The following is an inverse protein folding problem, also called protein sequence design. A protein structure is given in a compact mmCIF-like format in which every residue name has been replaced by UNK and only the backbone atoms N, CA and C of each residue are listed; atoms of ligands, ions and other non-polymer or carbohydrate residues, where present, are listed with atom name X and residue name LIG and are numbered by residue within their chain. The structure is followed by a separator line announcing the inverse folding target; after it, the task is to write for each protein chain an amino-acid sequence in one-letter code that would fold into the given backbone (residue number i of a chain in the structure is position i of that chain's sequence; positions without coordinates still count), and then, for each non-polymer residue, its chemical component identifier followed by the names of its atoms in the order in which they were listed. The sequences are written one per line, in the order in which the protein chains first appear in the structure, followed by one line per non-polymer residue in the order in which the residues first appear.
data_IF_197236097268
#
_entry.id   IF_197236097268
#
_cell.length_a   1.000
_cell.length_b   1.000
_cell.length_c   1.000
_cell.angle_alpha   90.00
_cell.angle_beta   90.00
_cell.angle_gamma   90.00
#
_symmetry.space_group_name_H-M   'P 1'
#
loop_
_entity.id
_entity.type
_entity.pdbx_description
1 polymer ?
#
# COMPACT_ATOMS: atom_id res chain seq x y z
N UNK A 1 -4.84 1.56 17.29
CA UNK A 1 -3.64 2.93 17.25
C UNK A 1 -3.54 3.03 18.82
N UNK A 2 -2.36 3.19 19.15
CA UNK A 2 -1.78 3.43 20.30
C UNK A 2 -1.12 5.39 20.10
N UNK A 3 -1.24 6.11 20.94
CA UNK A 3 -0.16 7.32 21.01
C UNK A 3 1.47 6.86 21.44
N UNK A 4 2.33 6.40 20.73
CA UNK A 4 3.39 6.07 21.41
C UNK A 4 4.66 6.66 20.49
N UNK A 5 5.69 6.67 20.73
CA UNK A 5 6.70 6.62 20.08
C UNK A 5 7.17 5.63 19.20
N UNK A 6 7.66 5.79 18.20
CA UNK A 6 8.28 4.65 17.20
C UNK A 6 9.03 3.43 18.01
N UNK A 7 9.91 3.83 18.76
CA UNK A 7 10.95 3.27 19.68
C UNK A 7 10.36 2.49 20.84
N UNK A 8 9.17 2.65 21.31
CA UNK A 8 8.22 2.44 22.57
C UNK A 8 7.50 1.26 21.34
N UNK A 9 6.85 1.37 20.59
CA UNK A 9 6.17 0.52 19.60
C UNK A 9 7.00 -0.21 19.35
N UNK A 10 8.07 -0.35 19.25
CA UNK A 10 9.20 -1.39 18.58
C UNK A 10 9.55 -2.25 19.80
N UNK A 11 9.64 -1.51 21.09
CA UNK A 11 9.93 -2.36 22.20
C UNK A 11 8.62 -3.30 22.37
N UNK A 12 7.50 -2.73 22.10
CA UNK A 12 6.19 -3.49 22.66
C UNK A 12 5.94 -4.96 21.56
N UNK A 13 6.04 -4.59 20.54
CA UNK A 13 5.88 -5.00 19.05
C UNK A 13 6.91 -6.47 19.34
N UNK A 14 8.51 -6.24 19.91
CA UNK A 14 8.98 -7.15 19.57
C UNK A 14 8.91 -7.99 21.47
N UNK A 15 8.53 -7.69 22.17
CA UNK A 15 8.32 -8.38 23.60
C UNK A 15 7.34 -9.15 23.13
N UNK A 16 6.01 -9.05 22.52
CA UNK A 16 4.70 -9.38 21.89
C UNK A 16 5.82 -10.79 21.30
N UNK A 17 6.41 -10.42 20.21
CA UNK A 17 6.48 -11.70 19.17
C UNK A 17 7.56 -12.24 20.10
N UNK A 18 8.64 -11.65 21.35
CA UNK A 18 9.35 -12.66 22.07
C UNK A 18 8.63 -13.54 23.21
N UNK A 19 7.03 -13.79 22.92
CA UNK A 19 6.14 -14.46 24.00
C UNK A 19 5.52 -15.45 23.00
N UNK A 20 6.35 -15.96 21.56
CA UNK A 20 5.75 -16.46 20.75
C UNK A 20 4.70 -16.21 20.05
N UNK A 21 4.26 -15.04 20.54
CA UNK A 21 2.99 -14.24 19.37
C UNK A 21 3.27 -13.54 18.06
N UNK A 22 2.80 -14.28 17.23
CA UNK A 22 2.87 -13.30 15.88
C UNK A 22 2.40 -12.21 15.91
N UNK A 23 2.82 -10.94 15.23
CA UNK A 23 2.49 -9.81 15.38
C UNK A 23 2.37 -9.16 13.61
N UNK A 24 0.95 -9.09 13.44
CA UNK A 24 0.38 -8.24 12.11
C UNK A 24 0.34 -6.27 12.61
N UNK A 25 1.32 -5.83 12.02
CA UNK A 25 0.93 -4.13 12.23
C UNK A 25 0.70 -3.39 11.46
N UNK A 26 -0.01 -2.36 11.57
CA UNK A 26 -0.46 -1.09 11.03
C UNK A 26 0.76 -0.15 11.14
N UNK A 27 1.54 -0.22 12.28
CA UNK A 27 2.64 0.71 12.91
C UNK A 27 3.81 0.89 11.78
N UNK A 28 4.01 2.46 11.53
CA UNK A 28 5.16 2.35 11.17
C UNK A 28 6.33 1.78 11.22
N UNK A 29 6.84 1.70 12.60
CA UNK A 29 7.87 2.12 13.66
C UNK A 29 8.79 0.45 12.81
N UNK A 30 8.27 -0.69 12.75
CA UNK A 30 9.09 -1.84 11.96
C UNK A 30 9.20 -1.67 10.20
N UNK A 31 8.72 -1.06 9.35
CA UNK A 31 8.96 -0.66 8.24
C UNK A 31 10.29 -0.84 7.65
N UNK A 32 10.99 -0.35 8.12
CA UNK A 32 12.28 -0.24 7.57
C UNK A 32 13.23 -1.38 8.59
N UNK A 33 12.68 -2.27 9.60
CA UNK A 33 13.45 -3.17 9.87
C UNK A 33 13.66 -4.22 9.19
N UNK A 34 15.57 -4.00 9.20
CA UNK A 34 15.66 -5.51 7.59
C UNK A 34 15.11 -6.54 7.51
N UNK A 35 14.97 -7.12 8.89
CA UNK A 35 14.20 -8.71 8.77
C UNK A 35 12.92 -8.60 8.93
N UNK A 36 12.21 -7.27 8.60
CA UNK A 36 10.40 -7.80 9.00
C UNK A 36 10.09 -7.33 7.53
N UNK A 37 9.20 -8.51 7.36
CA UNK A 37 8.33 -8.07 6.19
C UNK A 37 7.25 -7.35 5.86
N UNK A 38 7.30 -6.38 4.70
CA UNK A 38 6.53 -4.81 4.98
C UNK A 38 5.92 -5.39 3.65
N UNK A 39 4.25 -5.90 3.90
CA UNK A 39 3.68 -6.49 2.78
C UNK A 39 2.25 -6.04 2.57
N UNK A 40 1.95 -6.13 1.44
CA UNK A 40 0.40 -6.04 0.54
C UNK A 40 0.54 -7.38 -0.14
N UNK A 41 -0.53 -8.00 0.14
CA UNK A 41 -0.46 -9.61 -0.23
C UNK A 41 -0.86 -9.95 -1.23
N UNK A 42 -0.96 -8.87 -2.09
CA UNK A 42 -1.32 -9.44 -3.54
C UNK A 42 -0.11 -8.58 -4.47
N UNK A 43 1.10 -8.31 -3.54
CA UNK A 43 2.51 -7.60 -4.32
C UNK A 43 3.68 -8.36 -4.49
N UNK A 44 3.51 -9.13 -3.13
CA UNK A 44 5.18 -9.44 -2.78
C UNK A 44 5.18 -10.55 -1.34
N UNK A 45 4.18 -11.41 -1.35
CA UNK A 45 3.69 -12.01 -0.64
C UNK A 45 5.09 -13.08 -0.19
N UNK A 46 5.95 -13.25 -0.97
CA UNK A 46 7.37 -13.39 -1.05
C UNK A 46 8.44 -13.01 0.04
N UNK A 47 7.65 -11.53 0.51
CA UNK A 47 8.77 -11.21 1.37
C UNK A 47 8.62 -12.00 3.34
N UNK A 48 7.42 -12.48 3.15
CA UNK A 48 7.06 -13.52 4.55
C UNK A 48 8.11 -14.95 4.28
N UNK A 49 8.88 -14.93 3.48
CA UNK A 49 10.17 -15.52 3.02
C UNK A 49 11.73 -15.36 4.26
N UNK A 50 11.17 -13.85 4.63
CA UNK A 50 12.24 -13.55 5.20
C UNK A 50 11.89 -13.41 7.26
N UNK A 51 10.85 -13.86 7.23
CA UNK A 51 10.35 -14.62 8.52
C UNK A 51 11.57 -15.29 9.23
N UNK A 52 11.82 -16.22 8.88
CA UNK A 52 12.85 -17.69 9.59
C UNK A 52 13.97 -16.88 10.36
N UNK A 53 14.49 -15.76 9.48
CA UNK A 53 15.44 -14.99 9.99
C UNK A 53 15.69 -14.06 10.76
N UNK A 54 14.57 -13.29 10.93
CA UNK A 54 13.89 -12.49 11.78
C UNK A 54 13.63 -13.26 13.15
N UNK A 55 12.90 -14.48 13.50
CA UNK A 55 12.62 -15.84 14.46
C UNK A 55 13.96 -15.74 15.02
N UNK A 56 15.03 -16.43 14.01
CA UNK A 56 16.15 -16.40 14.75
C UNK A 56 16.98 -15.02 15.40
N UNK A 57 17.05 -14.11 15.18
CA UNK A 57 17.23 -12.61 15.58
C UNK A 57 16.62 -13.01 16.83
N UNK A 58 15.26 -12.63 16.63
CA UNK A 58 14.60 -12.90 17.96
C UNK A 58 14.54 -13.68 19.23
N UNK A 59 14.67 -15.09 18.53
CA UNK A 59 15.33 -16.22 19.67
C UNK A 59 14.18 -16.91 19.94
N UNK A 60 13.35 -16.59 18.93
CA UNK A 60 11.53 -17.64 18.98
C UNK A 60 11.25 -18.56 17.69
N UNK A 61 10.55 -19.51 17.96
CA UNK A 61 10.03 -20.58 16.96
C UNK A 61 8.64 -20.53 16.64
N UNK A 62 7.44 -19.43 17.33
CA UNK A 62 6.78 -19.06 16.43
C UNK A 62 6.15 -17.38 16.34
N UNK A 63 6.90 -17.05 16.97
CA UNK A 63 6.81 -15.05 17.40
C UNK A 63 7.60 -14.40 16.14
N UNK A 64 6.95 -13.52 15.79
CA UNK A 64 7.34 -12.80 14.43
C UNK A 64 6.24 -11.62 14.17
N UNK A 65 7.41 -10.35 13.51
CA UNK A 65 6.56 -9.61 13.21
C UNK A 65 6.19 -9.17 11.90
N UNK A 66 4.97 -8.86 11.00
CA UNK A 66 5.15 -8.13 9.64
C UNK A 66 4.35 -7.16 10.00
N UNK A 67 4.52 -6.27 9.17
CA UNK A 67 3.79 -4.85 9.35
C UNK A 67 3.06 -4.54 7.56
N UNK A 68 2.32 -3.32 7.64
CA UNK A 68 1.57 -3.07 6.50
C UNK A 68 1.84 -1.92 5.97
N UNK A 69 2.32 -1.73 4.59
CA UNK A 69 2.85 0.00 4.27
C UNK A 69 1.85 0.78 4.64
N UNK A 70 2.36 2.33 3.97
CA UNK A 70 1.89 3.18 4.71
C UNK A 70 0.21 2.84 3.49
N UNK A 71 -1.08 3.87 4.44
CA UNK A 71 -1.97 3.66 3.53
C UNK A 71 -2.01 4.61 2.10
N UNK A 72 -1.75 5.59 1.92
CA UNK A 72 -1.94 6.62 0.37
C UNK A 72 -0.67 5.28 -0.54
N UNK A 73 -0.14 4.80 -0.07
CA UNK A 73 0.43 3.76 -1.66
C UNK A 73 -0.67 3.14 -2.36
N UNK A 74 -1.49 2.72 -1.64
CA UNK A 74 -2.41 1.41 -1.83
C UNK A 74 -3.22 2.02 -3.38
N UNK A 75 -3.13 3.58 -3.41
CA UNK A 75 -4.16 3.73 -4.99
C UNK A 75 -2.80 3.81 -5.78
N UNK A 76 -1.85 3.71 -5.87
CA UNK A 76 -0.80 3.41 -6.87
C UNK A 76 0.24 2.69 -7.10
N UNK A 77 0.51 1.87 -6.02
CA UNK A 77 1.34 0.90 -5.57
C UNK A 77 1.16 -0.19 -6.56
N UNK A 78 -0.26 -0.56 -6.04
CA UNK A 78 -1.11 -2.27 -6.98
C UNK A 78 -0.93 -1.96 -8.23
N UNK A 79 -1.31 -0.41 -8.96
CA UNK A 79 -1.48 -0.08 -10.31
C UNK A 79 -0.16 -0.53 -11.04
N UNK A 80 0.90 0.33 -10.52
CA UNK A 80 1.99 0.40 -10.98
C UNK A 80 2.66 -0.97 -11.18
N UNK A 81 2.65 -1.77 -10.34
CA UNK A 81 3.00 -3.68 -9.82
C UNK A 81 2.59 -4.37 -11.10
N UNK A 82 1.08 -3.85 -11.47
CA UNK A 82 0.30 -5.10 -12.50
C UNK A 82 0.95 -4.54 -13.89
N UNK A 83 1.79 -3.20 -13.55
CA UNK A 83 2.54 -2.61 -15.07
C UNK A 83 3.76 -2.93 -14.94
N UNK A 84 4.65 -3.89 -14.05
CA UNK A 84 5.81 -3.87 -13.56
C UNK A 84 6.20 -4.69 -14.91
N UNK A 85 5.75 -5.36 -15.73
CA UNK A 85 6.78 -6.09 -17.12
C UNK A 85 6.79 -4.88 -18.00
N UNK A 86 6.11 -3.96 -17.78
CA UNK A 86 6.70 -2.52 -18.85
C UNK A 86 8.09 -1.72 -18.37
N UNK A 87 8.40 -2.47 -16.92
CA UNK A 87 9.15 -1.32 -16.63
C UNK A 87 9.24 0.04 -16.26
N UNK A 88 8.31 0.83 -15.52
CA UNK A 88 7.99 2.24 -14.98
C UNK A 88 9.12 2.29 -14.41
N UNK A 89 9.93 3.44 -14.69
CA UNK A 89 10.93 3.99 -14.42
C UNK A 89 11.31 6.09 -13.65
N UNK A 90 9.83 6.09 -14.15
CA UNK A 90 9.91 7.94 -13.32
C UNK A 90 8.58 7.88 -13.00
N UNK A 91 7.70 8.24 -12.08
CA UNK A 91 6.55 8.23 -11.06
C UNK A 91 6.37 9.92 -10.62
N UNK A 92 5.77 10.37 -11.07
CA UNK A 92 5.01 11.35 -9.94
C UNK A 92 3.56 11.26 -9.60
N UNK A 93 4.06 11.62 -8.55
CA UNK A 93 2.45 10.98 -7.70
C UNK A 93 2.12 12.59 -6.90
N UNK A 94 0.88 12.93 -6.89
CA UNK A 94 0.32 13.98 -6.27
C UNK A 94 -0.53 13.10 -5.24
N UNK A 95 -0.81 13.04 -4.11
CA UNK A 95 -1.89 12.10 -3.36
C UNK A 95 -2.82 12.85 -2.58
N UNK A 96 -3.79 12.68 -2.93
CA UNK A 96 -5.21 13.69 -1.86
C UNK A 96 -5.57 12.78 -0.81
N UNK A 97 -4.97 13.07 0.35
CA UNK A 97 -5.73 12.25 1.54
C UNK A 97 -6.83 12.71 2.60
N UNK A 98 -7.43 11.84 2.69
CA UNK A 98 -8.53 12.23 3.78
C UNK A 98 -8.46 12.27 5.48
N UNK A 99 -9.20 12.97 5.85
CA UNK A 99 -8.68 13.42 7.32
C UNK A 99 -8.63 11.68 8.18
N UNK A 100 -9.46 10.78 8.03
CA UNK A 100 -9.30 9.45 8.75
C UNK A 100 -7.98 8.94 8.32
N UNK A 101 -7.32 9.27 7.77
CA UNK A 101 -5.75 9.39 7.70
C UNK A 101 -4.96 10.02 8.90
N UNK A 102 -5.48 10.78 9.35
CA UNK A 102 -4.76 11.31 10.60
C UNK A 102 -5.66 11.29 11.90
N UNK A 103 -6.48 9.87 12.07
CA UNK A 103 -7.48 9.61 13.38
C UNK A 103 -8.59 10.79 13.44
N UNK A 104 -8.86 11.39 12.49
CA UNK A 104 -9.99 12.64 12.56
C UNK A 104 -11.27 12.47 11.95
N UNK A 105 -12.11 13.15 12.35
CA UNK A 105 -13.50 13.18 11.71
C UNK A 105 -13.86 14.55 11.11
N UNK A 106 -14.24 15.41 10.56
CA UNK A 106 -14.92 16.87 10.60
C UNK A 106 -15.55 17.15 11.62
N UNK A 107 -16.12 16.08 12.73
CA UNK A 107 -16.62 16.85 14.27
C UNK A 107 -15.07 17.59 15.10
N UNK A 108 -13.86 15.95 15.08
CA UNK A 108 -12.81 16.58 15.39
C UNK A 108 -12.02 17.80 14.60
N UNK A 109 -12.41 17.76 13.61
CA UNK A 109 -11.53 18.98 12.71
C UNK A 109 -12.69 19.40 11.53
N UNK A 110 -12.88 20.30 12.31
CA UNK A 110 -14.05 21.48 11.77
C UNK A 110 -13.30 22.03 10.95
N UNK A 111 -12.29 22.53 10.89
CA UNK A 111 -11.12 23.91 10.06
C UNK A 111 -11.25 22.94 8.68
N UNK A 112 -11.29 21.54 8.51
CA UNK A 112 -10.69 21.26 7.64
C UNK A 112 -12.11 21.14 6.42
N UNK A 113 -13.07 21.61 6.44
CA UNK A 113 -14.22 21.84 5.86
C UNK A 113 -14.00 23.13 4.94
N UNK A 114 -14.03 23.00 3.62
CA UNK A 114 -13.71 23.79 2.64
C UNK A 114 -12.08 24.05 2.39
N UNK A 115 -11.14 23.38 3.18
CA UNK A 115 -9.95 23.65 3.30
C UNK A 115 -8.70 22.31 2.66
N UNK A 116 -7.86 23.21 2.42
CA UNK A 116 -6.69 21.61 1.99
C UNK A 116 -5.17 22.24 2.54
N UNK A 117 -4.49 21.33 3.35
CA UNK A 117 -3.18 21.33 3.83
C UNK A 117 -2.16 20.93 3.12
N UNK A 118 -1.04 21.29 2.39
CA UNK A 118 -0.18 21.13 0.99
C UNK A 118 0.65 20.16 1.50
N UNK A 119 0.77 19.74 3.11
CA UNK A 119 1.69 18.82 3.71
C UNK A 119 1.41 18.19 5.04
N UNK A 120 1.70 17.11 4.88
CA UNK A 120 1.54 15.71 5.64
C UNK A 120 3.36 15.00 6.45
N UNK A 121 3.26 15.40 7.25
CA UNK A 121 5.02 15.13 8.07
C UNK A 121 5.12 14.01 7.40
N UNK A 122 6.33 13.47 6.90
CA UNK A 122 6.96 12.33 6.72
C UNK A 122 6.22 11.35 6.01
N UNK A 123 4.96 11.86 5.04
CA UNK A 123 4.15 11.35 4.18
C UNK A 123 4.75 10.94 2.62
N UNK A 124 5.47 12.33 2.44
CA UNK A 124 6.28 11.80 0.84
C UNK A 124 7.16 11.28 0.66
N UNK A 125 8.29 11.16 2.17
CA UNK A 125 9.40 10.16 1.87
C UNK A 125 8.98 8.73 1.83
N UNK A 126 7.66 8.43 2.83
CA UNK A 126 7.03 7.02 2.90
C UNK A 126 6.68 6.83 1.52
N UNK A 127 5.93 7.74 0.98
CA UNK A 127 5.01 7.20 -0.69
C UNK A 127 6.22 7.21 -2.07
N UNK A 128 7.22 8.02 -1.80
CA UNK A 128 8.69 7.56 -2.40
C UNK A 128 9.12 6.40 -2.52
N UNK A 129 9.70 5.86 -1.05
CA UNK A 129 10.62 5.21 -0.60
C UNK A 129 9.72 3.35 -0.12
N UNK A 130 8.59 3.56 0.57
CA UNK A 130 7.86 2.09 0.71
C UNK A 130 7.11 0.92 -0.60
N UNK A 131 6.95 1.62 -1.57
CA UNK A 131 7.07 1.03 -2.90
C UNK A 131 8.06 0.01 -3.36
N UNK A 132 9.23 1.16 -3.40
CA UNK A 132 10.57 0.55 -3.69
C UNK A 132 10.93 -0.63 -2.58
N UNK A 133 10.43 -0.84 -1.09
CA UNK A 133 10.50 -1.58 -0.19
C UNK A 133 9.75 -3.18 -0.85
N UNK A 134 8.48 -2.93 -1.30
CA UNK A 134 7.75 -3.92 -1.79
C UNK A 134 8.07 -4.43 -2.89
N UNK A 135 8.40 -4.06 -3.77
CA UNK A 135 9.33 -4.20 -4.80
C UNK A 135 10.84 -4.58 -4.75
N UNK A 136 11.29 -4.79 -3.91
CA UNK A 136 12.52 -5.23 -3.44
C UNK A 136 12.64 -7.01 -3.43
N UNK A 137 14.04 -7.06 -2.96
CA UNK A 137 14.45 -8.78 -2.89
C UNK A 137 14.79 -9.27 -1.32
N UNK A 138 14.81 -10.44 -1.25
CA UNK A 138 15.47 -10.88 -0.08
C UNK A 138 16.90 -11.58 -0.32
N UNK A 139 17.77 -10.77 0.02
CA UNK A 139 19.11 -10.88 0.15
C UNK A 139 19.96 -11.07 1.40
N UNK A 140 20.27 -12.26 1.63
CA UNK A 140 21.19 -12.73 2.96
C UNK A 140 20.12 -12.45 4.50
N UNK A 141 19.07 -12.83 4.13
CA UNK A 141 18.09 -12.58 5.23
C UNK A 141 17.68 -11.87 5.83
N UNK A 142 18.05 -10.48 4.65
CA UNK A 142 17.03 -8.81 5.13
C UNK A 142 16.60 -8.41 3.54
N UNK A 143 15.55 -7.46 3.36
CA UNK A 143 14.98 -6.98 2.66
C UNK A 143 15.19 -6.30 1.90
N UNK A 144 16.36 -6.05 1.18
CA UNK A 144 16.80 -5.17 -0.01
C UNK A 144 15.96 -4.11 -0.90
N UNK A 145 15.66 -2.86 -0.93
CA UNK A 145 14.61 -2.59 -2.08
C UNK A 145 15.33 -2.08 -2.82
N UNK A 146 14.10 -1.95 -4.44
CA UNK A 146 14.27 -1.76 -5.24
C UNK A 146 14.77 -0.68 -5.55
N UNK A 147 15.50 -0.35 -7.03
CA UNK A 147 16.45 1.05 -7.41
C UNK A 147 15.47 1.75 -8.24
N UNK A 148 14.55 1.21 -8.72
CA UNK A 148 13.77 1.60 -9.70
C UNK A 148 12.56 1.73 -9.63
N UNK A 149 11.08 1.95 -9.70
CA UNK A 149 11.38 3.48 -10.52
C UNK A 149 11.97 4.65 -9.41
N UNK A 150 12.16 5.52 -9.75
CA UNK A 150 12.57 6.61 -9.20
C UNK A 150 10.83 7.51 -8.88
N UNK A 151 10.66 7.70 -7.90
CA UNK A 151 9.69 8.58 -7.29
C UNK A 151 9.29 9.61 -6.89
N UNK A 152 9.28 10.65 -7.13
CA UNK A 152 8.60 11.98 -6.67
C UNK A 152 7.31 11.86 -6.23
N UNK A 153 6.71 12.42 -4.74
CA UNK A 153 5.50 12.26 -4.25
C UNK A 153 5.53 13.68 -3.83
N UNK A 154 3.91 14.20 -3.87
CA UNK A 154 3.40 15.55 -3.03
C UNK A 154 2.33 14.76 -2.24
N UNK A 155 2.19 15.36 -0.91
CA UNK A 155 0.91 14.68 -0.24
C UNK A 155 0.25 15.60 0.43
N UNK A 156 -1.05 15.55 -0.07
CA UNK A 156 -1.72 16.64 0.26
C UNK A 156 -3.04 16.37 0.96
N UNK A 157 -3.36 17.11 2.39
CA UNK A 157 -4.75 16.71 3.00
C UNK A 157 -5.78 17.41 2.31
N UNK A 158 -6.76 16.55 1.94
CA UNK A 158 -8.31 17.41 1.52
C UNK A 158 -9.37 16.82 2.64
N UNK A 159 -10.15 18.13 2.21
CA UNK A 159 -11.71 17.46 2.77
C UNK A 159 -12.71 16.86 2.48
N UNK A 160 -11.70 15.44 2.44
CA UNK A 160 -12.39 14.35 2.51
C UNK A 160 -12.34 12.95 3.30
N UNK A 161 -13.40 12.49 3.65
CA UNK A 161 -13.79 11.37 5.22
C UNK A 161 -12.46 10.33 5.11
N UNK A 162 -13.49 9.93 4.34
CA UNK A 162 -12.35 8.41 3.68
C UNK A 162 -11.87 8.56 2.24
N UNK A 163 -11.39 7.19 2.18
CA UNK A 163 -10.32 7.44 0.96
C UNK A 163 -9.08 8.37 0.02
N UNK A 164 -8.43 7.95 -0.28
CA UNK A 164 -6.82 8.34 -0.66
C UNK A 164 -7.03 8.60 -1.90
N UNK A 165 -6.66 9.26 -2.81
CA UNK A 165 -6.65 9.51 -4.24
C UNK A 165 -5.33 9.89 -4.41
N UNK A 166 -5.05 9.01 -5.58
CA UNK A 166 -3.84 10.01 -6.35
C UNK A 166 -3.61 10.41 -7.87
N UNK A 167 -3.39 11.07 -8.03
CA UNK A 167 -2.54 12.19 -9.67
C UNK A 167 -1.63 11.20 -10.00
N UNK A 168 -1.82 9.99 -10.83
CA UNK A 168 0.21 9.71 -11.30
C UNK A 168 0.38 9.96 -12.97
N UNK A 169 1.83 10.32 -13.00
CA UNK A 169 2.42 10.16 -14.35
C UNK A 169 3.21 9.39 -13.98
N UNK A 170 3.63 8.40 -15.02
CA UNK A 170 4.54 7.61 -15.57
C UNK A 170 5.45 7.29 -16.78
N UNK A 171 6.30 7.07 -16.72
CA UNK A 171 7.11 6.57 -18.10
C UNK A 171 7.55 5.30 -17.92
N UNK A 172 8.02 4.69 -18.81
CA UNK A 172 7.88 3.21 -19.44
C UNK A 172 9.20 3.37 -20.16
N UNK A 173 9.94 1.90 -20.07
CA UNK A 173 11.41 1.67 -20.34
C UNK A 173 11.04 0.98 -21.75
N UNK A 174 9.67 0.20 -21.63
CA UNK A 174 9.16 -0.85 -22.44
C UNK A 174 7.53 0.13 -23.72
N UNK A 175 7.67 0.27 -24.67
CA UNK A 175 6.44 1.14 -25.05
C UNK A 175 5.57 0.24 -24.89
N UNK A 176 4.17 0.37 -24.76
CA UNK A 176 3.01 -0.10 -24.09
C UNK A 176 1.84 0.82 -24.69
N UNK A 177 0.81 0.51 -24.88
CA UNK A 177 -0.79 1.00 -25.20
C UNK A 177 -1.25 1.23 -24.53
N UNK A 178 -2.20 2.16 -24.17
CA UNK A 178 -2.86 2.19 -23.25
C UNK A 178 -4.09 0.87 -22.92
N UNK A 179 -4.59 -0.02 -24.16
CA UNK A 179 -5.38 -1.27 -24.26
C UNK A 179 -4.85 -2.29 -23.38
N UNK A 180 -3.06 -2.44 -23.99
CA UNK A 180 -2.29 -3.24 -22.68
C UNK A 180 -2.24 -3.30 -21.28
N UNK A 181 -2.38 -1.70 -20.67
CA UNK A 181 -2.48 -1.30 -19.68
C UNK A 181 -3.26 -1.09 -18.54
N UNK A 182 -4.86 -1.43 -19.82
CA UNK A 182 -5.81 -1.58 -18.93
C UNK A 182 -6.05 -3.30 -18.84
N UNK A 183 -5.85 -4.24 -19.86
CA UNK A 183 -5.65 -5.40 -19.55
C UNK A 183 -5.16 -5.77 -18.52
N UNK A 184 -3.89 -5.44 -18.31
CA UNK A 184 -3.03 -5.28 -17.00
C UNK A 184 -3.93 -5.58 -15.86
N UNK A 185 -5.04 -3.84 -15.72
CA UNK A 185 -5.38 -3.85 -14.42
C UNK A 185 -6.41 -5.10 -14.28
N UNK A 186 -6.99 -4.99 -15.64
CA UNK A 186 -8.50 -6.06 -15.46
C UNK A 186 -7.97 -7.38 -14.94
N UNK A 187 -7.28 -7.93 -15.66
CA UNK A 187 -6.54 -9.18 -15.23
C UNK A 187 -5.64 -9.66 -13.88
N UNK A 188 -4.82 -8.61 -13.64
CA UNK A 188 -4.05 -8.74 -12.50
C UNK A 188 -5.00 -8.95 -11.09
N UNK A 189 -4.38 -10.39 -10.70
CA UNK A 189 -4.75 -11.12 -9.57
C UNK A 189 -3.64 -11.55 -8.85
N UNK A 190 -3.22 -11.39 -7.65
CA UNK A 190 -2.43 -11.66 -6.50
C UNK A 190 -2.42 -13.18 -5.70
N UNK A 191 -1.95 -13.43 -5.02
CA UNK A 191 -1.86 -14.97 -3.86
C UNK A 191 -3.40 -14.81 -3.39
N UNK A 192 -4.29 -13.84 -2.53
CA UNK A 192 -5.04 -13.89 -1.86
C UNK A 192 -6.20 -13.69 -2.79
N UNK A 193 -6.27 -13.86 -4.11
CA UNK A 193 -7.17 -13.77 -4.88
C UNK A 193 -7.67 -15.81 -5.13
N UNK A 194 -6.43 -15.98 -5.55
CA UNK A 194 -5.81 -17.52 -6.00
C UNK A 194 -6.28 -18.25 -4.79
N UNK A 195 -5.88 -17.89 -3.44
CA UNK A 195 -6.12 -18.90 -2.32
C UNK A 195 -8.22 -18.30 -1.95
N UNK A 196 -8.24 -17.83 -2.54
CA UNK A 196 -10.25 -16.67 -2.24
C UNK A 196 -9.79 -16.89 -0.48
N UNK A 197 -8.87 -16.13 -0.29
CA UNK A 197 -8.93 -15.63 1.22
C UNK A 197 -10.14 -14.59 1.82
N UNK A 198 -10.77 -15.35 3.00
CA UNK A 198 -12.02 -14.52 3.54
C UNK A 198 -12.10 -12.97 2.99
N UNK A 199 -10.86 -12.33 3.30
CA UNK A 199 -10.98 -10.67 2.97
C UNK A 199 -10.56 -10.08 2.00
N UNK A 200 -10.16 -11.36 1.11
CA UNK A 200 -9.60 -10.76 -0.57
C UNK A 200 -10.85 -10.23 -1.09
N UNK A 201 -10.25 -9.22 -2.03
CA UNK A 201 -11.33 -9.11 -2.99
C UNK A 201 -11.50 -9.86 -3.83
N UNK A 202 -12.95 -9.39 -4.72
CA UNK A 202 -13.22 -10.98 -5.78
C UNK A 202 -12.07 -10.33 -7.27
N UNK A 203 -12.28 -9.42 -7.23
CA UNK A 203 -11.50 -7.96 -7.86
C UNK A 203 -10.63 -6.82 -7.36
N UNK A 204 -9.36 -7.07 -7.20
CA UNK A 204 -8.58 -6.67 -6.70
C UNK A 204 -8.25 -5.04 -7.67
N UNK A 205 -8.34 -4.17 -8.86
CA UNK A 205 -8.46 -3.46 -9.25
C UNK A 205 -9.42 -3.46 -10.54
N UNK A 206 -10.61 -2.57 -10.47
CA UNK A 206 -10.86 -2.44 -11.05
C UNK A 206 -10.96 -0.77 -12.27
N UNK A 207 -10.76 -1.19 -13.39
CA UNK A 207 -10.81 0.25 -14.23
C UNK A 207 -12.00 0.45 -14.93
N UNK A 208 -12.46 2.00 -14.52
CA UNK A 208 -13.50 2.82 -14.48
C UNK A 208 -13.35 3.99 -15.92
N UNK A 209 -14.19 3.44 -16.98
CA UNK A 209 -14.15 4.40 -18.20
C UNK A 209 -14.36 5.91 -18.52
N UNK A 210 -15.34 6.13 -17.42
CA UNK A 210 -16.02 7.00 -16.88
C UNK A 210 -15.47 8.56 -17.33
N UNK A 211 -15.14 9.43 -17.60
CA UNK A 211 -14.39 10.31 -17.15
C UNK A 211 -14.22 11.25 -16.20
N UNK A 212 -15.12 10.81 -15.67
CA UNK A 212 -15.58 11.59 -14.37
C UNK A 212 -15.13 10.84 -12.81
N UNK A 213 -14.34 9.45 -13.24
CA UNK A 213 -14.21 8.24 -12.35
C UNK A 213 -12.52 8.36 -12.10
N UNK A 214 -12.34 7.33 -10.83
CA UNK A 214 -13.01 7.45 -9.43
C UNK A 214 -13.16 8.63 -8.78
N UNK A 215 -14.68 8.55 -8.41
CA UNK A 215 -15.06 9.54 -7.18
C UNK A 215 -14.77 8.78 -5.78
N UNK A 216 -14.15 9.69 -4.89
CA UNK A 216 -14.53 8.92 -3.51
C UNK A 216 -15.98 8.33 -3.04
N UNK A 217 -16.66 9.27 -3.30
CA UNK A 217 -18.26 9.01 -2.65
C UNK A 217 -19.35 7.82 -3.93
N UNK A 218 -18.22 7.70 -4.61
CA UNK A 218 -18.97 6.58 -5.45
C UNK A 218 -18.09 5.24 -5.75
N UNK A 219 -16.57 5.67 -5.05
CA UNK A 219 -15.54 3.92 -5.75
C UNK A 219 -15.07 3.76 -4.37
N UNK A 220 -14.96 4.49 -3.36
CA UNK A 220 -14.02 4.14 -2.56
C UNK A 220 -14.55 2.83 -1.35
N UNK A 221 -15.95 2.42 -1.48
CA UNK A 221 -15.95 1.14 -1.21
C UNK A 221 -16.01 -0.61 -1.89
N UNK A 222 -15.41 0.42 -3.27
CA UNK A 222 -14.98 -1.00 -3.81
C UNK A 222 -15.14 -2.13 -3.36
N UNK A 223 -15.58 -3.59 -3.57
CA UNK A 223 -15.18 -4.56 -3.18
C UNK A 223 -15.11 -4.28 -1.40
N UNK A 224 -16.15 -3.82 -0.74
CA UNK A 224 -15.74 -3.44 0.62
C UNK A 224 -14.60 -2.55 0.84
N UNK A 225 -14.24 -1.83 0.12
CA UNK A 225 -12.92 -1.32 0.83
C UNK A 225 -11.85 -1.81 0.31
N UNK A 226 -12.45 -3.10 0.31
CA UNK A 226 -10.27 -4.21 -0.19
C UNK A 226 -10.05 -3.71 -1.74
N UNK A 227 -10.79 -3.29 -2.76
CA UNK A 227 -10.24 -2.98 -3.74
C UNK A 227 -9.90 -2.03 -4.39
N UNK A 228 -9.47 -1.55 -5.70
CA UNK A 228 -8.87 -0.19 -6.14
C UNK A 228 -9.03 0.26 -6.93
N UNK A 229 -9.80 1.45 -7.21
CA UNK A 229 -10.82 1.75 -8.34
C UNK A 229 -9.13 2.86 -9.36
N UNK A 230 -9.34 2.50 -10.66
CA UNK A 230 -8.40 3.10 -11.46
C UNK A 230 -9.70 3.77 -12.24
N UNK A 231 -9.60 4.66 -12.97
CA UNK A 231 -9.87 5.75 -14.30
C UNK A 231 -8.77 6.96 -14.65
N UNK A 232 -9.39 7.39 -15.43
CA UNK A 232 -8.46 8.97 -16.30
C UNK A 232 -7.42 8.22 -16.82
N UNK A 233 -7.06 6.65 -17.41
CA UNK A 233 -5.60 6.73 -18.22
C UNK A 233 -5.81 7.09 -19.67
N UNK A 234 -4.96 8.14 -19.60
CA UNK A 234 -4.57 8.45 -21.52
C UNK A 234 -2.97 8.84 -20.86
N UNK A 235 -3.05 8.92 -22.49
CA UNK A 235 -1.56 9.44 -22.86
C UNK A 235 -1.33 11.17 -22.37
N UNK A 236 -0.02 11.32 -22.00
CA UNK A 236 0.61 12.58 -21.34
C UNK A 236 1.63 13.33 -22.64
N UNK A 237 2.07 14.70 -22.27
CA UNK A 237 2.55 15.42 -22.88
C UNK A 237 4.18 15.04 -22.64
N UNK A 238 4.21 14.80 -21.56
CA UNK A 238 5.82 15.35 -20.74
C UNK A 238 5.82 13.25 -20.61
N UNK A 239 4.91 12.71 -19.85
CA UNK A 239 5.25 11.52 -19.22
C UNK A 239 4.49 10.52 -20.71
N UNK A 240 4.91 9.55 -20.47
CA UNK A 240 4.16 8.57 -21.78
C UNK A 240 2.51 8.07 -21.30
N UNK A 241 2.56 8.18 -20.09
CA UNK A 241 0.85 7.87 -19.51
C UNK A 241 0.67 8.55 -17.81
N UNK A 242 -0.90 8.81 -17.55
CA UNK A 242 -1.43 9.31 -16.83
C UNK A 242 -2.45 9.11 -16.06
N UNK A 243 -2.84 8.78 -14.88
CA UNK A 243 -3.98 7.84 -14.35
C UNK A 243 -4.39 8.78 -12.89
N UNK A 244 -5.70 8.37 -12.56
CA UNK A 244 -6.36 8.10 -11.36
C UNK A 244 -6.89 6.98 -10.19
N UNK A 245 -6.08 7.29 -9.42
CA UNK A 245 -6.05 6.14 -8.38
C UNK A 245 -7.03 6.37 -6.97
N UNK A 246 -7.55 5.54 -6.28
CA UNK A 246 -8.50 5.64 -5.52
C UNK A 246 -8.49 4.45 -4.29
N UNK A 247 -8.15 4.70 -2.85
CA UNK A 247 -8.18 3.24 -2.32
C UNK A 247 -8.75 3.37 -1.09
N UNK A 248 -9.33 2.92 -0.37
CA UNK A 248 -10.28 3.10 1.24
C UNK A 248 -8.90 2.96 1.96
N UNK A 249 -8.41 4.14 2.85
CA UNK A 249 -7.42 4.32 3.68
C UNK A 249 -7.73 3.54 4.65
N UNK A 250 -8.48 3.40 5.61
CA UNK A 250 -9.06 3.23 6.94
C UNK A 250 -9.17 1.10 6.53
N UNK A 251 -9.75 1.30 5.39
CA UNK A 251 -10.03 -0.92 5.53
C UNK A 251 -9.00 -1.01 4.54
N UNK A 252 -8.37 -1.24 3.00
CA UNK A 252 -7.66 -1.58 2.17
C UNK A 252 -6.20 -1.14 3.01
N UNK A 253 -6.14 0.38 3.70
CA UNK A 253 -5.18 1.14 3.70
C UNK A 253 -4.53 0.46 5.15
N UNK A 254 -5.60 0.23 6.13
CA UNK A 254 -5.47 -0.38 7.45
C UNK A 254 -5.48 -1.69 7.92
N UNK A 255 -7.09 -1.55 8.64
CA UNK A 255 -7.20 -2.46 9.09
C UNK A 255 -7.43 -4.07 8.62
N UNK A 256 -7.98 -4.16 7.46
CA UNK A 256 -8.42 -4.75 6.27
C UNK A 256 -7.37 -5.63 5.72
N UNK A 257 -6.58 -4.63 5.69
CA UNK A 257 -5.23 -5.43 4.70
C UNK A 257 -4.66 -5.84 5.69
N UNK A 258 -4.33 -5.46 7.02
CA UNK A 258 -3.84 -6.16 7.93
C UNK A 258 -4.15 -7.45 8.41
N UNK A 259 -5.80 -7.27 8.22
CA UNK A 259 -6.65 -8.92 8.40
C UNK A 259 -5.83 -9.67 6.96
N UNK A 260 -5.42 -9.27 5.99
CA UNK A 260 -5.72 -10.31 5.16
C UNK A 260 -4.60 -10.64 4.60
N UNK A 261 -3.14 -9.89 5.47
CA UNK A 261 -1.73 -10.37 5.38
C UNK A 261 -2.17 -11.33 6.84
N UNK A 262 -2.70 -11.20 7.96
CA UNK A 262 -2.73 -12.28 8.65
C UNK A 262 -3.22 -13.68 8.24
N UNK A 263 -4.37 -13.31 7.54
CA UNK A 263 -5.07 -14.47 6.78
C UNK A 263 -4.02 -15.19 5.70
N UNK A 264 -3.26 -14.55 4.68
CA UNK A 264 -2.03 -15.21 4.56
C UNK A 264 -1.21 -16.14 5.06
N UNK A 265 -0.52 -15.44 5.73
CA UNK A 265 0.12 -16.09 7.07
C UNK A 265 -0.31 -17.54 7.16
N UNK A 266 -1.74 -17.38 7.88
CA UNK A 266 -2.19 -18.54 7.86
C UNK A 266 -2.15 -19.60 7.18
N UNK A 267 -2.51 -19.02 5.91
CA UNK A 267 -3.01 -20.14 4.39
C UNK A 267 -0.94 -20.56 4.22
N UNK A 268 -0.34 -19.67 4.49
CA UNK A 268 0.92 -19.91 4.21
C UNK A 268 2.01 -21.12 5.50
N UNK A 269 1.23 -20.70 6.71
CA UNK A 269 1.61 -21.75 8.00
C UNK A 269 2.37 -21.36 8.66
N UNK A 270 2.48 -20.05 8.51
CA UNK A 270 3.28 -19.45 9.54
C UNK A 270 2.70 -18.70 10.99
N UNK A 271 1.37 -19.16 10.91
CA UNK A 271 0.22 -18.78 12.10
C UNK A 271 -0.56 -19.99 12.31
#
# INVERSE_FOLDING_TARGET
AVDMTKDEIRAIEEAYAKTETPVVSNNSAHRWTPDVPMVVPEINPEHFDVIPFQKKRLGTERGFIAVKPNCSIQSYAPVLTAWKEFEPYEVVATTYQAISGAGKTFKDWPEMEGNIIPYIGGEEEKSEQEPLRLWGTIEDGVIVKAQSPVITCQCVRVPVLNGHTAAVFVKFRKKVTKEQLIEKLREFKGVPQELKLPSAPAQFIQYLEEDNRPQVTADVDFERGMGISVGRLREDAVYDYKFIGLSHNTVRGAAGGAVLCAELLTARGYI
#
